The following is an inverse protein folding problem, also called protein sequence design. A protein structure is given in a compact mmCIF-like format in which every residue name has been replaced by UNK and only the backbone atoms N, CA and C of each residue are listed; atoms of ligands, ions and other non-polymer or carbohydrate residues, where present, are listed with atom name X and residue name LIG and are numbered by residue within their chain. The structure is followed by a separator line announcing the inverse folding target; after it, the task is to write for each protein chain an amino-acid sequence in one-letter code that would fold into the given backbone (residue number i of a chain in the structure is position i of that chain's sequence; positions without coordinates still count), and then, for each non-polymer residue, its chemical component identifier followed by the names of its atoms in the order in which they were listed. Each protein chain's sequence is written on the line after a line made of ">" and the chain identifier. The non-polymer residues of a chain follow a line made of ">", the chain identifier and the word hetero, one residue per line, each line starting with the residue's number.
data_IF_894756997378
#
_entry.id   IF_894756997378
#
_cell.length_a   1.000
_cell.length_b   1.000
_cell.length_c   1.000
_cell.angle_alpha   90.00
_cell.angle_beta   90.00
_cell.angle_gamma   90.00
#
_symmetry.space_group_name_H-M   'P 1'
#
loop_
_entity.id
_entity.type
_entity.pdbx_description
1 polymer ?
#
# COMPACT_ATOMS: atom_id res chain seq x y z
N UNK A 1 0.70 15.37 -1.14
CA UNK A 1 -0.04 13.94 -0.96
C UNK A 1 -1.44 14.57 0.03
N UNK A 2 -2.82 14.44 -0.38
CA UNK A 2 -3.72 14.63 0.64
C UNK A 2 -4.08 13.16 1.44
N UNK A 3 -3.95 13.04 2.43
CA UNK A 3 -4.36 11.53 3.26
C UNK A 3 -6.10 11.81 3.41
N UNK A 4 -6.29 10.73 3.14
CA UNK A 4 -7.76 10.44 2.57
C UNK A 4 -7.85 9.06 3.80
N UNK A 5 -7.87 8.85 5.45
CA UNK A 5 -7.97 7.40 6.19
C UNK A 5 -9.17 6.61 5.66
N UNK A 6 -8.94 5.39 4.93
CA UNK A 6 -10.05 4.63 4.24
C UNK A 6 -11.09 5.59 3.34
N UNK A 7 -10.62 6.10 2.81
CA UNK A 7 -11.19 7.27 2.03
C UNK A 7 -12.47 7.68 2.56
N UNK A 8 -12.48 7.73 3.93
CA UNK A 8 -13.68 8.58 4.72
C UNK A 8 -13.80 9.79 5.58
N UNK A 9 -12.53 10.37 5.24
CA UNK A 9 -12.30 11.81 5.48
C UNK A 9 -13.62 12.59 5.41
N UNK A 10 -14.66 12.81 4.86
CA UNK A 10 -15.83 13.56 4.55
C UNK A 10 -16.57 13.31 5.40
N UNK A 11 -16.81 11.80 5.23
CA UNK A 11 -17.88 11.08 6.13
C UNK A 11 -17.59 10.62 7.74
N UNK A 12 -16.51 11.11 8.44
CA UNK A 12 -16.28 10.64 9.47
C UNK A 12 -17.32 11.47 10.51
N UNK A 13 -17.94 10.79 11.71
CA UNK A 13 -18.42 11.64 12.52
C UNK A 13 -18.16 11.54 13.91
N UNK A 14 -16.60 11.03 13.84
CA UNK A 14 -16.01 11.74 15.33
C UNK A 14 -14.27 11.01 15.23
N UNK A 15 -13.72 12.26 15.64
CA UNK A 15 -11.82 12.15 15.67
C UNK A 15 -11.36 11.23 15.00
N UNK A 16 -10.48 11.15 14.10
CA UNK A 16 -9.83 10.12 13.39
C UNK A 16 -9.00 9.31 14.59
N UNK A 17 -8.15 9.65 15.42
CA UNK A 17 -7.77 8.72 16.49
C UNK A 17 -8.40 7.63 17.21
N UNK A 18 -10.01 7.63 17.36
CA UNK A 18 -10.68 7.48 18.13
C UNK A 18 -11.14 6.46 16.70
N UNK A 19 -11.80 6.94 15.50
CA UNK A 19 -11.73 5.92 14.09
C UNK A 19 -10.44 5.00 14.10
N UNK A 20 -9.72 5.02 14.14
CA UNK A 20 -8.44 4.16 14.02
C UNK A 20 -8.84 2.94 14.73
N UNK A 21 -8.72 3.53 16.25
CA UNK A 21 -8.77 2.66 17.53
C UNK A 21 -10.14 1.25 17.02
N UNK A 22 -11.35 2.00 16.47
CA UNK A 22 -12.73 1.54 16.53
C UNK A 22 -12.16 0.17 15.24
N UNK A 23 -11.10 0.97 14.21
CA UNK A 23 -11.31 -0.30 13.22
C UNK A 23 -10.49 -1.29 13.58
N UNK A 24 -9.29 -0.95 14.42
CA UNK A 24 -8.30 -1.96 15.37
C UNK A 24 -9.09 -2.72 16.25
N UNK A 25 -10.07 -2.23 16.66
CA UNK A 25 -10.74 -3.71 17.38
C UNK A 25 -11.50 -4.25 16.86
N UNK A 26 -12.10 -3.45 15.45
CA UNK A 26 -13.30 -4.82 14.61
C UNK A 26 -12.29 -5.62 14.03
N UNK A 27 -11.43 -5.24 13.56
CA UNK A 27 -10.37 -6.05 12.94
C UNK A 27 -9.84 -7.31 13.66
N UNK A 28 -9.01 -6.60 14.67
CA UNK A 28 -8.64 -7.52 16.18
C UNK A 28 -9.83 -8.86 16.73
N UNK A 29 -11.24 -8.75 16.62
CA UNK A 29 -11.92 -9.60 16.48
C UNK A 29 -12.69 -9.86 15.81
N UNK A 30 -12.01 -10.09 14.22
CA UNK A 30 -12.33 -11.10 13.37
C UNK A 30 -11.73 -12.58 13.43
N UNK A 31 -12.34 -13.58 13.12
CA UNK A 31 -12.40 -14.96 13.53
C UNK A 31 -11.45 -14.94 12.31
N UNK A 32 -11.99 -14.62 10.80
CA UNK A 32 -11.27 -15.03 9.56
C UNK A 32 -10.30 -13.67 9.93
N UNK A 33 -9.04 -13.17 9.82
CA UNK A 33 -8.51 -12.15 9.60
C UNK A 33 -8.02 -11.56 7.76
N UNK A 34 -8.80 -10.08 7.31
CA UNK A 34 -8.66 -10.54 6.29
C UNK A 34 -7.69 -9.54 5.95
N UNK A 35 -7.18 -10.26 4.13
CA UNK A 35 -6.13 -9.55 3.98
C UNK A 35 -5.82 -8.12 3.42
N UNK A 36 -4.73 -7.17 3.49
CA UNK A 36 -5.07 -5.86 3.22
C UNK A 36 -4.24 -5.44 1.98
N UNK A 37 -4.23 -4.82 1.12
CA UNK A 37 -3.50 -4.36 -0.06
C UNK A 37 -3.70 -3.10 -0.64
N UNK A 38 -2.95 -2.25 -0.54
CA UNK A 38 -2.54 -1.07 -0.83
C UNK A 38 -2.62 -1.16 -2.64
N UNK A 39 -3.05 -0.28 -3.32
CA UNK A 39 -2.80 -0.82 -4.93
C UNK A 39 -2.74 1.08 -5.06
N UNK A 40 -2.01 1.11 -6.31
CA UNK A 40 -1.18 2.34 -7.30
C UNK A 40 -1.82 2.03 -8.94
N UNK A 41 -2.98 2.40 -8.86
CA UNK A 41 -3.05 2.25 -10.79
C UNK A 41 -2.82 3.20 -11.52
N UNK A 42 -2.00 4.37 -11.27
CA UNK A 42 -1.68 5.51 -11.64
C UNK A 42 -0.17 6.24 -11.47
N UNK A 43 0.62 4.92 -11.16
CA UNK A 43 1.92 5.52 -11.02
C UNK A 43 1.96 6.22 -12.64
N UNK A 44 2.92 6.90 -12.49
CA UNK A 44 3.25 7.58 -14.37
C UNK A 44 4.86 7.53 -14.12
N UNK A 45 5.53 7.62 -15.34
CA UNK A 45 6.94 7.61 -15.47
C UNK A 45 6.81 8.87 -15.10
N UNK A 46 8.33 9.18 -14.74
CA UNK A 46 9.17 10.78 -13.87
C UNK A 46 8.98 11.20 -15.76
N UNK A 47 9.86 10.50 -16.80
CA UNK A 47 10.41 11.53 -18.18
C UNK A 47 9.62 11.68 -18.30
N UNK A 48 8.21 11.47 -19.45
CA UNK A 48 7.21 11.57 -20.07
C UNK A 48 6.13 11.08 -19.35
N UNK A 49 5.64 10.89 -18.49
CA UNK A 49 4.50 11.28 -17.77
C UNK A 49 2.95 10.20 -17.85
N UNK A 50 3.96 9.19 -19.09
CA UNK A 50 2.93 8.03 -19.42
C UNK A 50 2.57 7.29 -18.19
N UNK A 51 1.35 6.47 -18.46
CA UNK A 51 1.21 5.51 -17.20
C UNK A 51 1.91 4.40 -16.98
N UNK A 52 2.50 3.81 -15.85
CA UNK A 52 3.15 2.53 -16.25
C UNK A 52 2.21 1.19 -16.39
N UNK A 53 1.30 1.55 -15.79
CA UNK A 53 0.04 0.82 -15.83
C UNK A 53 -1.24 0.73 -16.78
N UNK A 54 -1.41 0.01 -17.21
CA UNK A 54 -2.46 -0.07 -18.61
C UNK A 54 -4.07 0.33 -17.47
N UNK A 55 -4.11 -0.42 -16.89
CA UNK A 55 -5.64 -0.25 -15.74
C UNK A 55 -6.78 -1.28 -16.41
N UNK A 56 -8.14 -0.53 -16.08
CA UNK A 56 -9.03 -1.41 -16.42
C UNK A 56 -8.83 -2.52 -16.35
N UNK A 57 -9.33 -3.32 -17.10
CA UNK A 57 -9.39 -4.92 -17.37
C UNK A 57 -7.96 -5.70 -16.40
N UNK A 58 -6.56 -5.08 -16.75
CA UNK A 58 -5.36 -5.82 -16.37
C UNK A 58 -5.14 -5.07 -14.78
N UNK A 59 -5.81 -4.90 -14.23
CA UNK A 59 -6.18 -4.53 -12.45
C UNK A 59 -6.62 -5.84 -11.88
N UNK A 60 -7.46 -6.36 -12.45
CA UNK A 60 -7.42 -8.43 -12.21
C UNK A 60 -6.35 -9.11 -11.51
N UNK A 61 -5.52 -8.91 -12.69
CA UNK A 61 -4.22 -9.19 -12.86
C UNK A 61 -3.62 -9.09 -10.87
N UNK A 62 -3.76 -7.84 -10.89
CA UNK A 62 -2.98 -7.52 -9.22
C UNK A 62 -3.76 -8.38 -8.35
N UNK A 63 -5.22 -8.38 -8.36
CA UNK A 63 -6.31 -8.74 -7.81
C UNK A 63 -6.06 -10.50 -7.74
N UNK A 64 -5.86 -10.94 -8.69
CA UNK A 64 -5.57 -13.08 -8.39
C UNK A 64 -4.06 -13.14 -7.99
N UNK A 65 -3.27 -12.50 -8.10
CA UNK A 65 -1.95 -12.49 -7.47
C UNK A 65 -1.93 -12.15 -6.00
N UNK A 66 -2.96 -11.38 -5.11
CA UNK A 66 -3.17 -11.28 -4.09
C UNK A 66 -4.14 -12.26 -3.76
N UNK A 67 -4.88 -13.31 -4.28
CA UNK A 67 -5.77 -14.35 -3.87
C UNK A 67 -4.68 -15.10 -3.48
N UNK A 68 -3.44 -15.50 -4.58
CA UNK A 68 -2.54 -16.65 -4.57
C UNK A 68 -1.59 -16.13 -3.15
N UNK A 69 -1.16 -14.84 -2.68
CA UNK A 69 -0.70 -14.68 -1.45
C UNK A 69 -1.27 -15.13 -0.57
N UNK A 70 -2.98 -14.91 -0.73
CA UNK A 70 -3.90 -15.30 0.66
C UNK A 70 -3.71 -16.93 0.55
N UNK A 71 -3.79 -17.57 -0.32
CA UNK A 71 -3.37 -18.93 -0.15
C UNK A 71 -2.44 -19.71 -0.32
N UNK A 72 -1.32 -18.78 -0.28
CA UNK A 72 0.51 -19.08 -0.23
C UNK A 72 0.75 -19.80 -1.48
N UNK A 73 0.11 -19.27 -2.18
CA UNK A 73 0.81 -19.92 -4.03
C UNK A 73 1.63 -19.21 -4.63
N UNK A 74 1.65 -17.81 -4.04
CA UNK A 74 2.85 -16.74 -4.33
C UNK A 74 3.45 -15.99 -3.21
N UNK A 75 4.90 -15.55 -3.21
CA UNK A 75 5.51 -14.97 -2.15
C UNK A 75 5.79 -13.71 -2.06
N UNK A 76 6.01 -13.61 -3.20
CA UNK A 76 6.01 -11.95 -3.79
C UNK A 76 7.78 -11.50 -3.01
N UNK A 77 8.11 -10.30 -3.38
CA UNK A 77 8.94 -9.57 -2.61
C UNK A 77 9.07 -9.10 -1.47
N UNK A 78 9.84 -9.03 -0.28
CA UNK A 78 9.62 -8.47 1.14
C UNK A 78 10.33 -7.01 0.86
N UNK A 79 9.92 -6.03 0.79
CA UNK A 79 10.14 -4.68 1.28
C UNK A 79 9.88 -4.35 2.81
N UNK A 80 10.32 -2.93 2.94
CA UNK A 80 9.93 -2.21 3.99
C UNK A 80 8.09 -2.20 4.27
N UNK A 81 7.56 -1.80 3.18
CA UNK A 81 6.24 -1.32 3.26
C UNK A 81 5.33 -2.46 2.73
N UNK A 82 5.92 -3.58 2.79
CA UNK A 82 4.47 -4.96 2.62
C UNK A 82 5.44 -5.35 1.61
N UNK A 83 4.52 -6.44 0.76
CA UNK A 83 4.92 -7.49 -0.43
C UNK A 83 4.65 -7.02 -1.65
N UNK A 84 5.81 -6.94 -3.00
CA UNK A 84 5.18 -6.82 -3.88
C UNK A 84 4.94 -7.88 -4.50
N UNK A 85 4.87 -7.93 -5.50
CA UNK A 85 4.62 -9.22 -7.05
C UNK A 85 5.95 -9.13 -7.61
N UNK A 86 6.45 -10.34 -7.78
CA UNK A 86 7.74 -10.76 -8.68
C UNK A 86 6.61 -10.87 -9.76
N UNK A 87 7.70 -10.06 -11.02
CA UNK A 87 6.85 -10.11 -12.44
C UNK A 87 6.78 -11.53 -12.44
N UNK A 88 7.22 -12.76 -12.21
CA UNK A 88 6.98 -14.00 -12.72
C UNK A 88 5.89 -14.58 -11.96
N UNK A 89 5.52 -13.80 -11.32
CA UNK A 89 4.01 -14.69 -10.15
C UNK A 89 3.10 -13.82 -10.65
N UNK A 90 3.12 -12.74 -11.27
CA UNK A 90 1.49 -12.17 -12.24
C UNK A 90 1.14 -12.66 -13.41
N UNK A 91 0.01 -13.08 -13.62
CA UNK A 91 -0.73 -13.34 -14.62
C UNK A 91 -0.12 -12.41 -15.85
N UNK A 92 0.17 -12.63 -16.62
CA UNK A 92 0.96 -11.73 -17.89
C UNK A 92 0.35 -12.19 -18.75
N UNK A 93 -0.39 -13.53 -19.35
CA UNK A 93 -0.89 -13.92 -20.55
C UNK A 93 -1.86 -12.55 -21.06
N UNK A 94 -1.62 -12.61 -22.24
CA UNK A 94 -1.77 -11.42 -23.35
C UNK A 94 -2.28 -9.77 -22.63
N UNK A 95 -0.68 -9.60 -21.39
CA UNK A 95 -0.54 -7.95 -21.70
C UNK A 95 -0.07 -7.58 -22.42
N UNK A 96 -0.31 -6.22 -22.85
CA UNK A 96 0.72 -5.64 -23.65
C UNK A 96 1.08 -4.30 -23.35
N UNK A 97 1.15 -4.00 -21.74
CA UNK A 97 2.27 -3.25 -21.16
C UNK A 97 3.85 -3.61 -21.51
N UNK A 98 4.57 -2.39 -21.01
CA UNK A 98 6.30 -2.89 -21.72
C UNK A 98 6.90 -3.16 -20.23
N UNK A 99 7.94 -4.27 -20.56
CA UNK A 99 8.50 -4.95 -19.51
C UNK A 99 9.44 -4.01 -18.43
N UNK A 100 9.99 -2.78 -19.23
CA UNK A 100 10.88 -1.54 -18.57
C UNK A 100 9.65 -1.15 -17.28
N UNK A 101 8.53 -0.93 -17.86
CA UNK A 101 7.48 -0.42 -17.27
C UNK A 101 6.92 -1.06 -15.96
N UNK A 102 6.72 -2.29 -16.23
CA UNK A 102 6.86 -3.50 -14.71
C UNK A 102 7.69 -3.42 -13.96
N UNK A 103 9.19 -3.32 -14.59
CA UNK A 103 10.19 -2.91 -13.74
C UNK A 103 10.16 -2.11 -12.60
N UNK A 104 9.69 -1.05 -12.87
CA UNK A 104 9.65 0.74 -12.48
C UNK A 104 8.53 0.39 -11.38
N UNK A 105 7.64 0.18 -11.93
CA UNK A 105 6.47 -0.49 -11.08
C UNK A 105 6.14 -1.15 -9.97
N UNK A 106 7.14 -2.27 -9.90
CA UNK A 106 7.31 -3.25 -8.99
C UNK A 106 8.32 -3.01 -8.14
N UNK A 107 8.95 -1.93 -7.96
CA UNK A 107 10.72 -0.98 -7.13
C UNK A 107 9.80 0.27 -6.10
N UNK A 108 11.03 -0.14 -5.17
CA UNK A 108 10.37 0.90 -4.38
C UNK A 108 11.42 1.82 -4.01
N UNK A 109 11.13 3.02 -4.25
CA UNK A 109 12.22 4.20 -4.13
C UNK A 109 12.36 4.65 -2.84
N UNK A 110 12.79 4.26 -2.37
CA UNK A 110 13.54 4.43 -1.00
C UNK A 110 13.68 6.25 -0.45
N UNK A 111 14.57 6.91 -1.03
CA UNK A 111 14.30 8.29 -0.82
C UNK A 111 13.02 8.71 -0.83
N UNK A 112 12.40 8.41 -1.94
CA UNK A 112 11.08 9.06 -1.74
C UNK A 112 9.91 8.09 -0.61
N UNK A 113 10.06 7.12 -0.60
CA UNK A 113 9.78 6.55 1.06
C UNK A 113 10.62 7.37 2.22
N UNK A 114 11.42 7.73 2.24
CA UNK A 114 12.30 8.24 3.48
C UNK A 114 11.51 9.56 3.91
N UNK A 115 11.36 10.47 2.76
CA UNK A 115 10.66 11.71 2.56
C UNK A 115 9.01 11.39 2.95
N UNK A 116 8.58 10.96 2.72
CA UNK A 116 7.10 10.49 2.69
C UNK A 116 6.71 10.12 3.93
N UNK A 117 7.52 9.16 4.78
CA UNK A 117 7.55 9.03 6.46
C UNK A 117 7.73 10.33 6.97
N UNK A 118 8.44 10.92 6.63
CA UNK A 118 8.46 12.14 7.24
C UNK A 118 7.45 12.92 6.92
N UNK A 119 6.30 12.89 6.12
CA UNK A 119 5.65 14.50 5.87
C UNK A 119 4.49 13.49 6.76
N UNK A 120 3.91 11.88 6.66
CA UNK A 120 3.00 11.11 7.42
C UNK A 120 3.02 11.41 8.90
N UNK A 121 4.45 11.29 9.43
CA UNK A 121 4.95 11.68 10.66
C UNK A 121 4.20 13.07 10.96
N UNK A 122 4.50 14.13 10.43
CA UNK A 122 3.93 15.23 10.67
C UNK A 122 2.06 15.50 9.97
N UNK A 123 1.90 14.21 9.53
CA UNK A 123 0.31 14.35 9.63
C UNK A 123 -0.24 13.46 10.74
N UNK A 124 0.08 12.74 11.49
CA UNK A 124 0.03 11.89 11.95
C UNK A 124 0.10 12.52 13.37
N UNK A 125 1.19 13.04 13.82
CA UNK A 125 1.16 14.69 14.71
C UNK A 125 0.08 15.47 15.25
N UNK A 126 -0.68 15.35 14.22
CA UNK A 126 -1.94 16.65 14.36
C UNK A 126 -2.93 15.76 14.76
N UNK A 127 -3.35 14.28 15.04
CA UNK A 127 -4.12 13.60 15.77
C UNK A 127 -4.60 13.59 17.11
N UNK A 128 -5.53 13.67 18.17
CA UNK A 128 -5.23 13.21 19.25
C UNK A 128 -5.84 11.87 19.68
N UNK A 129 -5.30 11.06 20.25
CA UNK A 129 -5.99 9.32 20.72
C UNK A 129 -5.21 8.40 19.63
N UNK A 130 -4.68 8.61 18.55
CA UNK A 130 -4.50 8.46 17.82
C UNK A 130 -3.64 6.73 18.78
N UNK A 131 -3.83 5.73 17.92
CA UNK A 131 -3.65 4.33 19.07
C UNK A 131 -2.24 4.44 18.52
N UNK A 132 -1.39 3.76 19.57
CA UNK A 132 -0.03 3.11 19.65
C UNK A 132 0.60 2.19 18.11
N UNK A 133 -0.73 1.95 18.17
CA UNK A 133 -0.21 0.81 17.19
C UNK A 133 0.06 0.97 15.53
N UNK A 134 -0.54 2.11 15.37
CA UNK A 134 -0.19 3.05 13.96
C UNK A 134 1.03 3.81 14.20
N UNK A 135 1.30 4.27 15.36
CA UNK A 135 2.56 4.54 16.04
C UNK A 135 3.81 3.79 15.72
N UNK A 136 3.73 2.40 16.22
CA UNK A 136 4.41 1.17 15.88
C UNK A 136 4.38 1.06 14.67
N UNK A 137 3.38 0.91 13.77
CA UNK A 137 3.87 0.62 12.42
C UNK A 137 4.34 1.74 11.45
N UNK A 138 3.90 2.90 11.97
CA UNK A 138 4.82 3.99 11.26
C UNK A 138 6.64 4.05 11.29
N UNK A 139 6.50 3.80 12.54
CA UNK A 139 8.33 4.14 12.92
C UNK A 139 8.98 2.80 12.85
N UNK A 140 8.37 1.43 12.86
CA UNK A 140 8.80 0.39 12.10
C UNK A 140 9.44 0.29 10.51
N UNK A 141 8.27 0.76 9.48
CA UNK A 141 8.55 1.57 8.30
C UNK A 141 9.86 2.44 8.20
N UNK A 142 9.88 3.33 9.09
CA UNK A 142 10.75 4.38 8.71
C UNK A 142 11.83 3.64 9.05
N UNK A 143 11.89 3.08 10.27
CA UNK A 143 13.21 2.74 10.93
C UNK A 143 14.17 1.58 9.43
N UNK A 144 12.65 0.91 9.14
CA UNK A 144 13.61 0.01 7.57
C UNK A 144 14.03 0.15 7.03
N UNK A 145 13.82 1.64 5.98
CA UNK A 145 13.89 2.71 5.19
C UNK A 145 15.45 3.56 5.50
N UNK A 146 15.71 3.35 6.70
CA UNK A 146 16.93 3.98 7.44
C UNK A 146 17.71 3.10 8.19
N UNK A 147 17.62 1.92 7.86
CA UNK A 147 19.06 0.47 7.95
C UNK A 147 19.56 0.15 6.99
#
# INVERSE_FOLDING_TARGET
>A
LRYDPMSMRPFMSYPEGDYAAHWLKVIGSAKEQPIFAHVNWFQRDSEDGHFLWPGYRDNLRALLWLLDVKEGRAEGVQTPVGILPKKEELNLDGFEGDDADLDKLLSIDAELWKKEMSYRREHLAQFKNLPEQIWAAHERIEQAFNA
#
